data_IF_562740496722
#
_entry.id   IF_562740496722
#
_cell.length_a   1.000
_cell.length_b   1.000
_cell.length_c   1.000
_cell.angle_alpha   90.00
_cell.angle_beta   90.00
_cell.angle_gamma   90.00
#
_symmetry.space_group_name_H-M   'P 1'
#
loop_
_entity.id
_entity.type
_entity.pdbx_description
1 polymer ?
#
# COMPACT_ATOMS: atom_id res chain seq x y z
N UNK A 1 22.14 19.79 20.35
CA UNK A 1 22.82 19.95 18.70
C UNK A 1 22.19 19.95 17.90
N UNK A 2 22.35 20.78 16.86
CA UNK A 2 21.29 21.59 15.65
C UNK A 2 21.15 19.83 14.59
N UNK A 3 22.27 19.37 14.29
CA UNK A 3 21.44 17.97 13.21
C UNK A 3 21.18 16.78 14.21
N UNK A 4 20.17 16.11 13.48
CA UNK A 4 19.64 15.27 13.88
C UNK A 4 20.13 13.90 12.97
N UNK A 5 19.90 12.75 13.77
CA UNK A 5 20.01 11.36 12.75
C UNK A 5 21.72 11.05 12.86
N UNK A 6 22.22 11.51 13.56
CA UNK A 6 23.82 11.35 13.61
C UNK A 6 24.66 11.97 12.92
N UNK A 7 24.01 13.77 12.11
CA UNK A 7 24.74 14.25 11.57
C UNK A 7 25.68 15.25 12.25
N UNK A 8 27.00 14.92 11.12
CA UNK A 8 27.65 16.01 11.82
C UNK A 8 28.12 17.58 11.90
N UNK A 9 27.79 18.28 12.74
CA UNK A 9 27.61 19.48 13.02
C UNK A 9 29.00 20.86 12.49
N UNK A 10 29.24 21.25 11.38
CA UNK A 10 30.14 22.35 11.50
C UNK A 10 29.45 23.49 11.97
N UNK A 11 30.77 24.73 12.71
CA UNK A 11 30.44 26.10 12.62
C UNK A 11 30.92 26.74 11.14
N UNK A 12 30.01 27.43 10.72
CA UNK A 12 30.49 28.35 9.44
C UNK A 12 29.94 29.76 9.90
N UNK A 13 30.80 31.08 9.58
CA UNK A 13 31.09 32.35 9.84
C UNK A 13 29.62 33.30 9.33
N UNK A 14 28.32 32.56 8.49
CA UNK A 14 27.55 32.94 7.82
C UNK A 14 26.59 32.35 8.54
N UNK A 15 25.13 33.24 8.82
CA UNK A 15 23.95 32.97 9.12
C UNK A 15 23.19 31.91 8.45
N UNK A 16 23.27 30.21 8.96
CA UNK A 16 22.34 30.08 10.61
C UNK A 16 23.65 29.90 11.11
N UNK A 17 24.74 30.22 10.68
CA UNK A 17 26.08 29.66 11.79
C UNK A 17 26.64 28.50 11.98
N UNK A 18 25.82 27.55 11.33
CA UNK A 18 26.02 26.10 11.25
C UNK A 18 25.68 25.57 9.77
N UNK A 19 26.56 24.28 9.73
CA UNK A 19 26.04 23.82 8.66
C UNK A 19 25.98 21.88 9.24
N UNK A 20 24.75 21.13 8.70
CA UNK A 20 25.35 19.76 9.42
C UNK A 20 25.40 18.61 7.74
N UNK A 21 26.74 18.06 8.19
CA UNK A 21 26.85 16.58 6.87
C UNK A 21 26.10 15.29 7.99
N UNK A 22 25.74 15.20 6.34
CA UNK A 22 24.68 14.09 7.08
C UNK A 22 25.08 12.77 6.19
N UNK A 23 24.45 11.32 7.23
CA UNK A 23 25.02 10.37 6.81
C UNK A 23 23.93 10.03 6.10
N UNK A 24 24.84 9.30 5.46
CA UNK A 24 23.98 8.21 3.76
C UNK A 24 22.52 8.44 3.78
N UNK A 25 22.02 7.65 4.57
CA UNK A 25 20.34 8.15 4.41
C UNK A 25 19.51 8.73 5.01
N UNK A 26 19.98 10.00 5.17
CA UNK A 26 19.47 11.26 5.74
C UNK A 26 19.89 12.69 4.92
N UNK A 27 18.77 13.55 5.06
CA UNK A 27 19.14 14.74 3.92
C UNK A 27 18.12 15.61 4.90
N UNK A 28 18.33 17.30 4.17
CA UNK A 28 17.74 18.34 4.88
C UNK A 28 18.75 19.07 5.70
N UNK A 29 18.18 20.00 5.96
CA UNK A 29 19.00 21.37 6.69
C UNK A 29 19.69 20.89 8.06
N UNK A 30 19.34 20.04 8.67
CA UNK A 30 19.36 19.78 10.05
C UNK A 30 19.40 18.02 9.88
N UNK A 31 19.63 17.33 8.73
CA UNK A 31 19.83 16.24 8.63
C UNK A 31 18.63 15.19 8.98
N UNK A 32 17.16 15.68 8.74
CA UNK A 32 15.99 15.46 9.48
C UNK A 32 14.90 14.64 8.33
N UNK A 33 15.38 14.56 7.35
CA UNK A 33 14.29 13.65 6.21
C UNK A 33 15.55 12.62 5.76
N UNK A 34 15.06 11.06 6.25
CA UNK A 34 15.35 9.92 5.31
C UNK A 34 15.54 9.89 3.92
N UNK A 35 16.75 10.01 3.42
CA UNK A 35 16.88 9.74 2.00
C UNK A 35 15.52 8.63 1.22
N UNK A 36 15.88 7.58 2.27
CA UNK A 36 14.64 5.94 2.05
C UNK A 36 13.42 6.55 2.18
N UNK A 37 13.11 7.21 2.32
CA UNK A 37 11.76 7.30 1.68
C UNK A 37 11.32 7.48 0.10
N UNK A 38 10.83 5.72 0.29
CA UNK A 38 10.82 5.30 -1.32
C UNK A 38 9.88 6.41 -1.82
N UNK A 39 10.52 6.50 -3.01
CA UNK A 39 9.41 7.29 -3.49
C UNK A 39 7.94 6.70 -3.97
N UNK A 40 6.92 7.47 -3.59
CA UNK A 40 5.30 7.45 -3.61
C UNK A 40 5.60 6.43 -4.40
N UNK A 41 5.17 4.99 -4.54
CA UNK A 41 5.04 4.52 -5.79
C UNK A 41 4.18 5.06 -6.28
N UNK A 42 3.93 4.84 -7.76
CA UNK A 42 2.85 5.70 -9.08
C UNK A 42 1.82 4.96 -8.54
N UNK A 43 0.60 5.98 -8.37
CA UNK A 43 -0.63 5.61 -8.41
C UNK A 43 -0.75 3.97 -9.01
N UNK A 44 -1.28 3.23 -8.33
CA UNK A 44 -1.96 1.99 -9.41
C UNK A 44 -2.68 2.16 -9.99
N UNK A 45 -3.01 2.91 -11.10
CA UNK A 45 -3.65 2.61 -12.34
C UNK A 45 -4.51 1.43 -12.46
N UNK A 46 -5.07 1.16 -12.70
CA UNK A 46 -6.04 -0.18 -13.93
C UNK A 46 -5.37 -0.65 -15.04
N UNK A 47 -4.57 -1.92 -15.05
CA UNK A 47 -3.61 -1.78 -16.36
C UNK A 47 -4.95 -2.33 -17.74
N UNK A 48 -6.31 -2.11 -17.49
CA UNK A 48 -7.18 -2.86 -18.40
C UNK A 48 -7.94 -1.09 -18.95
N UNK A 49 -7.93 -1.09 -20.17
CA UNK A 49 -8.57 0.29 -20.43
C UNK A 49 -9.86 -0.07 -20.47
N UNK A 50 -10.16 -1.00 -20.61
CA UNK A 50 -11.89 -1.33 -20.88
C UNK A 50 -12.45 -0.98 -19.95
N UNK A 51 -12.02 -1.48 -18.43
CA UNK A 51 -12.44 -1.25 -16.85
C UNK A 51 -13.27 0.09 -16.45
N UNK A 52 -12.54 1.12 -17.59
CA UNK A 52 -13.20 2.02 -17.19
C UNK A 52 -14.51 2.54 -17.20
N UNK A 53 -14.85 1.79 -18.10
CA UNK A 53 -16.47 1.82 -18.58
C UNK A 53 -17.19 1.22 -18.31
N UNK A 54 -16.55 0.30 -17.21
CA UNK A 54 -17.20 -1.00 -16.90
C UNK A 54 -17.31 -0.63 -15.07
N UNK A 55 -16.78 -0.27 -14.71
CA UNK A 55 -16.69 0.36 -13.53
C UNK A 55 -17.97 0.62 -12.97
N UNK A 56 -18.59 0.68 -11.82
CA UNK A 56 -19.93 0.73 -11.19
C UNK A 56 -21.15 1.31 -12.13
N UNK A 57 -21.09 -0.10 -12.56
CA UNK A 57 -22.13 -0.57 -14.10
C UNK A 57 -23.34 -1.34 -13.36
N UNK A 58 -23.08 -1.49 -12.33
CA UNK A 58 -24.09 -2.86 -11.48
C UNK A 58 -24.21 -4.10 -11.69
N UNK A 59 -23.14 -4.80 -13.03
CA UNK A 59 -22.59 -5.98 -13.06
C UNK A 59 -21.09 -6.36 -12.54
N UNK A 60 -20.83 -7.11 -12.21
CA UNK A 60 -19.68 -7.76 -12.12
C UNK A 60 -18.97 -8.16 -12.79
N UNK A 61 -17.94 -7.63 -13.75
CA UNK A 61 -17.14 -7.73 -14.80
C UNK A 61 -16.15 -8.43 -14.45
N UNK A 62 -16.02 -9.79 -14.45
CA UNK A 62 -14.78 -10.67 -13.93
C UNK A 62 -13.49 -10.03 -14.06
N UNK A 63 -13.69 -9.56 -15.22
CA UNK A 63 -11.75 -9.32 -16.11
C UNK A 63 -11.56 -7.81 -15.10
N UNK A 64 -12.41 -7.23 -14.58
CA UNK A 64 -12.28 -5.80 -14.25
C UNK A 64 -11.90 -5.99 -12.69
N UNK A 65 -12.47 -7.18 -12.36
CA UNK A 65 -12.16 -8.00 -10.61
C UNK A 65 -10.97 -7.99 -9.92
N UNK A 66 -9.95 -7.41 -10.23
CA UNK A 66 -8.42 -6.77 -9.17
C UNK A 66 -8.87 -5.67 -8.79
N UNK A 67 -7.48 -5.99 -7.69
CA UNK A 67 -7.22 -4.79 -6.89
C UNK A 67 -6.99 -3.39 -7.39
N UNK A 68 -6.21 -3.21 -8.76
CA UNK A 68 -5.95 -2.19 -9.26
C UNK A 68 -6.56 -1.80 -10.16
N UNK A 69 -8.20 -2.07 -10.32
CA UNK A 69 -9.12 -1.67 -11.07
C UNK A 69 -10.24 -1.71 -9.79
N UNK A 70 -10.49 -1.28 -8.35
CA UNK A 70 -11.00 -1.29 -7.19
C UNK A 70 -12.10 -2.38 -7.90
N UNK A 71 -11.68 -3.72 -7.66
CA UNK A 71 -12.61 -4.89 -7.99
C UNK A 71 -14.22 -4.43 -8.97
N UNK A 72 -13.39 -3.88 -10.29
CA UNK A 72 -14.61 -3.39 -11.17
C UNK A 72 -15.90 -2.30 -10.13
N UNK A 73 -15.06 -1.45 -9.52
CA UNK A 73 -15.51 -0.16 -9.15
C UNK A 73 -16.60 -0.47 -8.00
N UNK A 74 -15.91 -1.68 -7.61
CA UNK A 74 -16.99 -2.31 -6.48
C UNK A 74 -18.16 -3.58 -6.67
N UNK A 75 -18.14 -2.92 -7.90
CA UNK A 75 -19.61 -4.42 -8.50
C UNK A 75 -19.07 -5.82 -8.37
N UNK A 76 -18.29 -6.00 -8.31
CA UNK A 76 -17.47 -7.56 -7.82
C UNK A 76 -17.29 -7.71 -6.16
N UNK A 77 -17.57 -6.32 -5.54
CA UNK A 77 -17.80 -6.57 -3.88
C UNK A 77 -18.58 -5.87 -3.45
N UNK A 78 -19.71 -5.95 -3.76
CA UNK A 78 -21.14 -5.37 -3.12
C UNK A 78 -20.78 -4.03 -2.55
N UNK A 79 -20.55 -3.69 -3.68
CA UNK A 79 -20.28 -1.94 -3.82
C UNK A 79 -19.11 -1.33 -2.55
N UNK A 80 -18.04 -2.23 -2.33
CA UNK A 80 -17.15 -1.84 -1.12
C UNK A 80 -16.22 -1.65 -2.37
N UNK A 81 -15.71 -0.38 -2.22
CA UNK A 81 -13.99 -0.32 -2.89
C UNK A 81 -12.89 -1.42 -2.50
N UNK A 82 -12.84 -1.78 -1.06
CA UNK A 82 -11.77 -2.83 -1.10
C UNK A 82 -12.47 -3.50 0.28
N UNK A 83 -12.49 -4.66 0.03
CA UNK A 83 -13.11 -5.57 0.90
C UNK A 83 -11.96 -6.12 1.81
N UNK A 84 -10.81 -5.88 1.67
CA UNK A 84 -9.61 -6.50 2.52
C UNK A 84 -9.10 -4.93 2.82
N UNK A 85 -9.40 -4.11 3.00
CA UNK A 85 -9.02 -2.57 3.89
C UNK A 85 -8.65 -2.62 4.93
N UNK A 86 -9.29 -3.88 5.93
CA UNK A 86 -9.17 -3.81 7.35
C UNK A 86 -8.05 -5.57 7.80
N UNK A 87 -7.96 -6.40 5.81
CA UNK A 87 -6.76 -7.43 6.43
C UNK A 87 -5.56 -6.96 6.81
N UNK A 88 -4.91 -7.50 7.66
CA UNK A 88 -3.28 -7.20 7.76
C UNK A 88 -2.36 -7.80 6.87
N UNK A 89 -2.71 -8.88 6.03
CA UNK A 89 -2.39 -9.61 5.10
C UNK A 89 -2.49 -9.14 3.85
N UNK A 90 -2.21 -8.52 3.14
CA UNK A 90 -2.47 -7.61 1.73
C UNK A 90 -2.84 -8.33 0.71
N UNK A 91 -2.32 -9.78 0.92
CA UNK A 91 -2.37 -10.91 -0.41
C UNK A 91 -3.07 -11.47 -0.66
N UNK A 92 -3.97 -11.51 0.26
CA UNK A 92 -5.10 -13.05 0.48
C UNK A 92 -6.33 -13.25 -0.47
N UNK A 93 -6.50 -11.46 -1.30
CA UNK A 93 -7.06 -11.33 -2.38
C UNK A 93 -6.79 -12.56 -3.82
N UNK A 94 -5.38 -12.94 -3.10
CA UNK A 94 -4.89 -13.50 -4.74
C UNK A 94 -5.06 -15.33 -4.20
N UNK A 95 -5.67 -15.56 -2.39
CA UNK A 95 -5.83 -17.03 -2.08
C UNK A 95 -6.75 -17.01 -1.99
N UNK A 96 -8.19 -16.38 -1.84
CA UNK A 96 -9.62 -16.07 -2.04
C UNK A 96 -10.02 -16.79 -2.58
N UNK A 97 -10.63 -18.19 -2.54
CA UNK A 97 -11.19 -19.26 -2.81
C UNK A 97 -10.54 -20.04 -4.10
N UNK A 98 -9.37 -20.25 -3.39
CA UNK A 98 -8.31 -21.15 -4.17
C UNK A 98 -9.07 -22.49 -3.84
N UNK A 99 -9.79 -22.91 -2.44
CA UNK A 99 -9.90 -24.52 -2.26
C UNK A 99 -8.92 -25.12 -1.30
N UNK A 100 -8.00 -23.97 -0.80
CA UNK A 100 -6.95 -24.32 -0.06
C UNK A 100 -7.01 -23.47 1.21
N UNK A 101 -6.95 -24.11 2.83
CA UNK A 101 -6.96 -23.35 3.59
C UNK A 101 -5.88 -22.41 3.85
N UNK A 102 -5.62 -20.94 3.69
CA UNK A 102 -4.75 -20.61 3.70
C UNK A 102 -5.24 -19.89 5.54
N UNK A 103 -4.52 -20.49 6.55
CA UNK A 103 -4.58 -20.09 7.50
C UNK A 103 -4.58 -18.45 8.02
N UNK A 104 -3.55 -17.81 7.59
CA UNK A 104 -3.28 -16.37 7.34
C UNK A 104 -4.61 -15.45 6.64
N UNK A 105 -5.37 -16.44 6.26
CA UNK A 105 -6.71 -15.00 5.57
C UNK A 105 -7.61 -16.44 6.23
N UNK A 106 -7.61 -16.90 7.37
CA UNK A 106 -9.11 -17.24 7.41
C UNK A 106 -8.80 -16.55 8.68
N UNK A 107 -8.64 -14.77 8.98
CA UNK A 107 -9.70 -14.13 10.17
C UNK A 107 -10.76 -13.58 9.67
N UNK A 108 -11.63 -12.81 10.23
CA UNK A 108 -13.01 -12.04 9.96
C UNK A 108 -12.52 -10.63 8.95
N UNK A 109 -11.31 -10.02 9.30
CA UNK A 109 -10.51 -8.87 8.33
C UNK A 109 -10.66 -9.45 6.97
N UNK A 110 -9.83 -10.97 6.78
CA UNK A 110 -9.48 -11.51 5.23
C UNK A 110 -10.55 -12.29 4.78
N UNK A 111 -12.18 -11.67 5.31
CA UNK A 111 -13.19 -12.84 4.92
C UNK A 111 -12.85 -14.39 4.76
N UNK A 112 -12.53 -14.57 6.31
CA UNK A 112 -12.51 -15.98 6.27
C UNK A 112 -12.16 -16.89 5.24
N UNK A 113 -10.86 -16.49 4.47
CA UNK A 113 -10.15 -17.29 3.36
C UNK A 113 -11.12 -18.14 2.50
N UNK A 114 -12.72 -17.28 2.43
CA UNK A 114 -14.12 -17.99 1.58
C UNK A 114 -14.48 -19.05 2.69
N UNK A 115 -13.88 -19.45 3.45
CA UNK A 115 -14.26 -20.71 4.34
C UNK A 115 -13.54 -22.15 3.67
N UNK A 116 -12.82 -21.44 3.14
CA UNK A 116 -11.93 -22.66 2.72
C UNK A 116 -11.73 -23.54 4.26
N UNK A 117 -11.49 -22.95 4.77
CA UNK A 117 -10.90 -23.68 6.02
C UNK A 117 -11.96 -24.79 7.08
N UNK A 118 -13.30 -24.52 6.16
CA UNK A 118 -14.08 -24.93 7.38
C UNK A 118 -14.40 -26.20 7.46
N UNK A 119 -13.89 -27.25 6.67
CA UNK A 119 -13.77 -28.72 6.41
C UNK A 119 -12.23 -29.53 6.85
N UNK A 120 -11.10 -28.96 7.33
CA UNK A 120 -10.16 -29.23 7.90
C UNK A 120 -10.36 -30.23 9.26
#
# INVERSE_FOLDING_TARGET
QPCHNGGVCHEISTPPYFQCLCPGDYTGVRCQTVRMARPPLPPVHCPLEECAAKAEDSYCDKMCNIPACRWDGGDCSLLVDNPWKQCESSECWTYFNNSQCDELCNTVQCLYDNFDCKNR
#
